data_IF_345083455344
#
_entry.id   IF_345083455344
#
_cell.length_a   1.000
_cell.length_b   1.000
_cell.length_c   1.000
_cell.angle_alpha   90.00
_cell.angle_beta   90.00
_cell.angle_gamma   90.00
#
_symmetry.space_group_name_H-M   'P 1'
#
loop_
_entity.id
_entity.type
_entity.pdbx_description
1 polymer ?
#
# COMPACT_ATOMS: atom_id res chain seq x y z
N UNK A 1 -13.96 -67.97 34.50
CA UNK A 1 -12.31 -68.56 34.47
C UNK A 1 -12.03 -68.38 33.10
N UNK A 2 -12.30 -68.39 32.32
CA UNK A 2 -11.93 -68.55 30.50
C UNK A 2 -11.12 -67.52 30.10
N UNK A 3 -12.33 -66.25 30.43
CA UNK A 3 -11.83 -64.68 30.26
C UNK A 3 -10.12 -64.20 31.00
N UNK A 4 -10.26 -64.58 32.27
CA UNK A 4 -9.01 -64.51 32.98
C UNK A 4 -7.26 -64.81 32.20
N UNK A 5 -7.78 -66.38 31.90
CA UNK A 5 -6.82 -67.08 31.14
C UNK A 5 -6.11 -66.62 29.96
N UNK A 6 -7.53 -66.23 29.33
CA UNK A 6 -7.34 -65.68 27.79
C UNK A 6 -6.47 -64.13 28.01
N UNK A 7 -7.16 -63.31 28.98
CA UNK A 7 -6.28 -62.44 29.14
C UNK A 7 -5.01 -62.38 29.59
N UNK A 8 -4.33 -63.18 30.57
CA UNK A 8 -3.01 -63.23 30.88
C UNK A 8 -2.28 -64.45 29.76
N UNK A 9 -2.73 -64.41 28.85
CA UNK A 9 -2.46 -65.25 27.46
C UNK A 9 -2.04 -63.97 26.45
N UNK A 10 -3.31 -63.22 26.11
CA UNK A 10 -2.68 -61.88 25.48
C UNK A 10 -1.42 -60.90 25.62
N UNK A 11 -2.10 -60.95 27.20
CA UNK A 11 -0.71 -60.10 28.31
C UNK A 11 0.61 -60.44 27.87
N UNK A 12 0.65 -61.26 27.82
CA UNK A 12 1.97 -62.70 28.09
C UNK A 12 2.66 -62.29 26.58
N UNK A 13 1.40 -62.52 25.32
CA UNK A 13 2.19 -62.04 24.03
C UNK A 13 2.91 -61.03 23.70
N UNK A 14 1.70 -60.04 24.15
CA UNK A 14 2.26 -58.50 24.25
C UNK A 14 3.36 -58.30 24.57
N UNK A 15 3.98 -58.93 26.12
CA UNK A 15 5.41 -58.50 26.35
C UNK A 15 6.46 -58.85 25.39
N UNK A 16 6.10 -60.55 25.23
CA UNK A 16 6.75 -61.55 24.50
C UNK A 16 7.33 -60.79 22.99
N UNK A 17 6.11 -59.80 22.40
CA UNK A 17 6.53 -59.17 21.31
C UNK A 17 7.07 -57.64 21.42
N UNK A 18 6.62 -57.01 22.72
CA UNK A 18 7.69 -55.63 22.76
C UNK A 18 8.58 -55.81 23.59
N UNK A 19 8.70 -56.45 23.74
CA UNK A 19 10.25 -57.14 24.43
C UNK A 19 11.50 -56.85 23.66
N UNK A 20 11.63 -57.69 22.62
CA UNK A 20 12.60 -57.22 21.52
C UNK A 20 12.95 -55.64 21.07
N UNK A 21 11.57 -54.71 20.98
CA UNK A 21 11.34 -53.66 20.83
C UNK A 21 11.90 -52.64 21.92
N UNK A 22 12.01 -52.85 22.99
CA UNK A 22 12.46 -52.15 23.92
C UNK A 22 13.66 -52.64 24.65
N UNK A 23 14.29 -54.00 24.01
CA UNK A 23 16.06 -54.22 23.54
C UNK A 23 16.77 -53.19 22.49
N UNK A 24 15.67 -53.56 22.12
CA UNK A 24 15.77 -53.08 20.16
C UNK A 24 16.72 -51.22 20.80
N UNK A 25 15.62 -50.25 21.30
CA UNK A 25 15.55 -49.18 22.23
C UNK A 25 16.56 -48.90 22.86
N UNK A 26 16.94 -49.65 23.89
CA UNK A 26 18.06 -49.71 24.99
C UNK A 26 19.42 -49.83 24.23
N UNK A 27 19.57 -50.48 23.14
CA UNK A 27 20.51 -50.77 22.60
C UNK A 27 20.99 -49.62 21.70
N UNK A 28 20.30 -48.79 20.62
CA UNK A 28 19.73 -47.66 20.28
C UNK A 28 19.77 -46.30 20.66
N UNK A 29 19.66 -46.38 22.31
CA UNK A 29 20.21 -45.04 23.02
C UNK A 29 21.13 -45.22 23.77
N UNK A 30 22.10 -46.69 23.90
CA UNK A 30 23.32 -46.59 24.62
C UNK A 30 24.45 -46.61 22.97
N UNK A 31 24.23 -46.77 22.12
CA UNK A 31 24.92 -46.36 20.77
C UNK A 31 24.66 -44.97 20.69
N UNK A 32 23.33 -44.24 20.74
CA UNK A 32 23.26 -42.98 20.68
C UNK A 32 24.28 -42.06 21.44
N UNK A 33 24.22 -42.47 22.99
CA UNK A 33 24.81 -41.92 24.20
C UNK A 33 27.02 -42.13 23.77
N UNK A 34 26.75 -43.11 22.94
CA UNK A 34 28.29 -43.35 22.92
C UNK A 34 28.69 -42.80 21.69
N UNK A 35 28.39 -42.57 20.97
CA UNK A 35 27.84 -41.07 19.35
C UNK A 35 28.11 -39.44 19.81
N UNK A 36 27.24 -39.29 20.46
CA UNK A 36 27.26 -38.42 21.20
C UNK A 36 28.36 -38.03 22.12
N UNK A 37 28.88 -38.50 23.25
CA UNK A 37 30.24 -38.48 24.24
C UNK A 37 31.13 -38.30 23.11
N UNK A 38 31.25 -39.11 21.89
CA UNK A 38 32.56 -38.98 20.73
C UNK A 38 32.32 -37.83 20.10
N UNK A 39 31.16 -36.74 19.79
CA UNK A 39 31.54 -36.21 18.95
C UNK A 39 31.09 -34.64 19.56
N UNK A 40 31.16 -34.94 21.48
CA UNK A 40 31.58 -33.96 22.13
C UNK A 40 33.21 -33.62 22.16
N UNK A 41 33.65 -34.96 22.67
CA UNK A 41 34.92 -35.10 23.16
C UNK A 41 35.89 -34.78 21.41
N UNK A 42 35.40 -34.78 20.47
CA UNK A 42 35.75 -34.78 19.27
C UNK A 42 36.04 -33.12 18.97
N UNK A 43 34.99 -32.42 18.83
CA UNK A 43 34.67 -31.03 19.32
C UNK A 43 35.37 -30.32 20.62
N UNK A 44 35.68 -30.88 21.44
CA UNK A 44 36.47 -30.31 22.81
C UNK A 44 38.18 -30.05 22.38
N UNK A 45 38.20 -31.29 21.47
CA UNK A 45 39.86 -31.26 20.96
C UNK A 45 39.64 -30.27 19.99
N UNK A 46 38.52 -30.43 19.05
CA UNK A 46 38.90 -29.25 18.13
C UNK A 46 39.13 -27.94 18.27
N UNK A 47 38.52 -27.45 18.98
CA UNK A 47 37.97 -26.55 20.16
C UNK A 47 39.09 -25.90 20.59
N UNK A 48 39.97 -26.99 21.20
CA UNK A 48 41.08 -26.83 22.39
C UNK A 48 42.40 -26.75 21.30
N UNK A 49 42.16 -27.30 19.72
CA UNK A 49 43.63 -27.09 18.98
C UNK A 49 43.41 -25.58 17.94
N UNK A 50 42.32 -25.21 18.32
CA UNK A 50 42.59 -24.09 17.80
C UNK A 50 43.22 -23.33 18.56
N UNK A 51 44.42 -22.60 18.42
CA UNK A 51 45.31 -21.54 19.01
C UNK A 51 44.63 -20.03 18.88
N UNK A 52 43.95 -19.45 19.74
CA UNK A 52 43.13 -17.92 19.65
C UNK A 52 43.93 -17.46 20.32
N UNK A 53 44.01 -16.07 19.73
CA UNK A 53 44.64 -14.97 19.98
C UNK A 53 43.64 -13.77 20.83
N UNK A 54 43.88 -13.34 21.38
CA UNK A 54 42.77 -12.36 21.92
C UNK A 54 42.03 -11.77 21.05
N UNK A 55 42.62 -11.40 19.81
CA UNK A 55 41.54 -11.20 18.86
C UNK A 55 40.82 -12.06 18.25
N UNK A 56 41.38 -13.28 17.97
CA UNK A 56 40.60 -14.64 17.92
C UNK A 56 39.16 -14.59 18.71
N UNK A 57 39.72 -14.95 20.05
CA UNK A 57 38.22 -14.60 21.21
C UNK A 57 37.54 -13.57 20.65
N UNK A 58 37.78 -12.45 20.78
CA UNK A 58 37.02 -10.96 20.74
C UNK A 58 35.83 -11.67 19.37
N UNK A 59 36.59 -11.76 18.24
CA UNK A 59 36.10 -12.19 17.01
C UNK A 59 35.01 -13.25 17.27
N UNK A 60 35.28 -14.22 18.15
CA UNK A 60 34.12 -15.01 18.20
C UNK A 60 32.82 -14.93 19.49
N UNK A 61 33.38 -13.94 20.41
CA UNK A 61 32.37 -13.45 21.43
C UNK A 61 31.28 -12.32 20.66
N UNK A 62 32.32 -11.87 19.82
CA UNK A 62 31.21 -10.73 19.26
C UNK A 62 31.70 -10.65 17.93
N UNK A 63 31.07 -11.56 16.71
CA UNK A 63 31.43 -11.70 15.34
C UNK A 63 30.98 -10.87 14.45
N UNK A 64 29.95 -9.71 14.82
CA UNK A 64 29.82 -8.57 14.15
C UNK A 64 29.36 -7.73 15.12
N UNK A 65 29.91 -6.20 14.44
CA UNK A 65 28.95 -4.88 15.19
C UNK A 65 28.21 -4.69 14.35
N UNK A 66 26.59 -4.82 14.95
CA UNK A 66 25.59 -4.47 14.10
C UNK A 66 25.95 -3.04 13.79
N UNK A 67 26.17 -2.26 13.17
CA UNK A 67 26.11 -0.87 12.77
C UNK A 67 24.80 -0.53 11.83
N UNK A 68 24.19 0.03 13.05
CA UNK A 68 22.78 0.53 12.69
C UNK A 68 22.59 1.68 11.76
N UNK A 69 22.16 1.69 10.55
CA UNK A 69 22.06 3.14 9.92
C UNK A 69 20.49 3.68 10.12
N UNK A 70 20.04 3.99 10.50
CA UNK A 70 18.67 4.45 10.55
C UNK A 70 18.02 5.72 9.46
N UNK A 71 17.61 6.09 8.02
CA UNK A 71 17.60 7.10 7.12
C UNK A 71 16.38 7.72 7.51
N UNK A 72 15.77 7.37 8.52
CA UNK A 72 14.51 7.97 8.55
C UNK A 72 13.40 7.51 10.25
N UNK A 73 12.62 8.38 10.50
CA UNK A 73 12.60 8.67 11.81
C UNK A 73 10.86 8.99 11.99
N UNK A 74 10.18 7.39 12.22
CA UNK A 74 8.11 7.58 11.64
C UNK A 74 8.17 7.58 13.78
N UNK A 75 7.32 8.49 14.09
CA UNK A 75 7.33 8.99 15.50
C UNK A 75 5.92 7.99 15.98
N UNK A 76 5.67 7.46 15.18
CA UNK A 76 4.13 6.99 15.93
C UNK A 76 3.16 6.08 14.91
N UNK A 77 2.17 5.47 14.76
CA UNK A 77 1.31 4.58 13.91
C UNK A 77 0.80 5.72 12.73
N UNK A 78 0.33 6.83 13.90
CA UNK A 78 -0.10 8.14 12.74
C UNK A 78 0.64 8.53 11.88
N UNK A 79 1.66 8.85 12.26
CA UNK A 79 2.82 8.84 10.53
C UNK A 79 2.49 8.00 10.03
N UNK A 80 3.28 6.81 10.14
CA UNK A 80 2.71 5.37 9.37
C UNK A 80 2.00 5.37 8.45
N UNK A 81 0.53 6.07 9.11
CA UNK A 81 -0.61 6.13 8.36
C UNK A 81 -1.27 7.18 7.42
N UNK A 82 -0.36 8.27 7.96
CA UNK A 82 -0.97 9.64 7.33
C UNK A 82 -0.76 9.29 6.10
N UNK A 83 0.29 9.32 4.99
CA UNK A 83 0.40 9.18 3.79
C UNK A 83 -0.97 8.44 2.99
N UNK A 84 -1.30 7.46 3.71
CA UNK A 84 -2.66 6.65 3.47
C UNK A 84 -3.89 7.08 3.49
N UNK A 85 -3.91 7.57 4.74
CA UNK A 85 -5.29 8.50 4.62
C UNK A 85 -5.44 10.19 4.07
N UNK A 86 -4.16 10.71 3.97
CA UNK A 86 -4.03 12.08 3.30
C UNK A 86 -4.63 11.04 1.66
N UNK A 87 -3.80 10.82 1.04
CA UNK A 87 -4.32 10.59 -0.17
C UNK A 87 -5.98 10.08 -0.45
N UNK A 88 -6.57 9.26 0.33
CA UNK A 88 -7.58 8.59 0.27
C UNK A 88 -9.11 9.73 0.28
N UNK A 89 -8.62 10.73 1.44
CA UNK A 89 -9.21 11.98 2.13
C UNK A 89 -9.23 12.73 0.37
N UNK A 90 -8.30 13.43 0.38
CA UNK A 90 -8.52 14.00 -1.19
C UNK A 90 -8.62 13.05 -2.10
N UNK A 91 -9.19 12.08 -2.48
CA UNK A 91 -9.53 11.31 -3.74
C UNK A 91 -11.36 11.24 -3.45
N UNK A 92 -11.46 11.29 -2.14
CA UNK A 92 -13.10 10.93 -1.50
C UNK A 92 -13.46 12.80 -1.81
N UNK A 93 -12.54 13.15 -1.57
CA UNK A 93 -13.18 14.86 -1.86
C UNK A 93 -13.68 15.19 -3.04
N UNK A 94 -12.22 15.13 -4.27
CA UNK A 94 -12.56 15.33 -5.38
C UNK A 94 -13.87 14.22 -6.00
N UNK A 95 -14.47 12.77 -5.51
CA UNK A 95 -15.27 12.34 -5.59
C UNK A 95 -16.68 12.76 -5.67
N UNK A 96 -16.81 13.33 -4.13
CA UNK A 96 -17.93 13.86 -3.66
C UNK A 96 -18.10 15.05 -4.15
N UNK A 97 -17.41 15.95 -4.67
CA UNK A 97 -17.79 17.14 -5.77
C UNK A 97 -18.26 16.57 -7.36
N UNK A 98 -17.99 15.50 -8.07
CA UNK A 98 -18.68 15.48 -9.32
C UNK A 98 -19.56 14.54 -9.01
N UNK A 99 -19.84 14.17 -7.79
CA UNK A 99 -21.20 13.53 -7.74
C UNK A 99 -22.10 14.22 -7.33
N UNK A 100 -22.30 15.07 -6.93
CA UNK A 100 -23.17 16.43 -6.35
C UNK A 100 -22.86 17.44 -7.52
N UNK A 101 -21.53 17.71 -8.41
CA UNK A 101 -21.80 19.10 -8.88
C UNK A 101 -22.30 18.73 -10.63
N UNK A 102 -23.01 19.12 -10.86
CA UNK A 102 -23.83 19.03 -12.68
C UNK A 102 -21.91 18.73 -13.51
N UNK A 103 -21.44 17.91 -13.36
CA UNK A 103 -20.58 18.04 -14.67
C UNK A 103 -20.70 18.31 -16.23
N UNK A 104 -21.48 16.99 -15.93
CA UNK A 104 -21.96 16.79 -17.50
C UNK A 104 -23.17 17.72 -17.76
N UNK A 105 -24.10 18.93 -17.28
CA UNK A 105 -24.85 20.08 -17.76
C UNK A 105 -23.94 21.08 -18.32
N UNK A 106 -24.16 21.55 -19.24
CA UNK A 106 -23.51 22.97 -19.99
C UNK A 106 -24.36 23.86 -19.63
N UNK A 107 -24.22 24.70 -18.98
CA UNK A 107 -24.56 27.03 -18.53
C UNK A 107 -25.52 26.61 -19.90
N UNK A 108 -25.18 27.11 -21.06
CA UNK A 108 -25.74 27.12 -22.36
C UNK A 108 -25.84 27.10 -23.40
N UNK A 109 -26.74 26.60 -23.99
CA UNK A 109 -27.09 26.45 -25.30
C UNK A 109 -26.05 26.54 -26.66
N UNK A 110 -25.52 27.82 -26.26
CA UNK A 110 -24.85 28.51 -27.59
C UNK A 110 -23.13 27.58 -27.44
N UNK A 111 -22.82 27.08 -25.85
CA UNK A 111 -21.44 26.93 -25.77
C UNK A 111 -20.78 26.14 -26.11
N UNK A 112 -19.61 26.21 -27.01
CA UNK A 112 -18.46 24.63 -27.56
C UNK A 112 -18.53 24.25 -26.64
N UNK A 113 -17.67 22.64 -27.08
CA UNK A 113 -17.14 21.87 -25.95
C UNK A 113 -16.19 21.93 -25.23
N UNK A 114 -14.97 22.91 -25.63
CA UNK A 114 -14.36 23.74 -24.83
C UNK A 114 -14.41 24.80 -23.98
N UNK A 115 -15.55 25.51 -24.34
CA UNK A 115 -16.28 26.43 -23.47
C UNK A 115 -16.57 25.42 -22.28
N UNK A 116 -17.45 24.33 -22.20
CA UNK A 116 -18.02 23.28 -21.23
C UNK A 116 -16.40 22.74 -20.63
N UNK A 117 -15.26 22.53 -21.20
CA UNK A 117 -14.36 22.44 -20.61
C UNK A 117 -13.41 23.08 -20.05
N UNK A 118 -13.78 24.17 -20.10
CA UNK A 118 -12.26 25.11 -19.23
C UNK A 118 -12.99 25.55 -18.14
N UNK A 119 -14.97 25.61 -18.11
CA UNK A 119 -15.46 26.22 -17.22
C UNK A 119 -15.20 25.22 -15.99
N UNK A 120 -15.67 23.85 -16.68
CA UNK A 120 -15.77 22.67 -15.41
C UNK A 120 -14.51 22.65 -14.99
N UNK A 121 -13.55 22.79 -15.79
CA UNK A 121 -11.69 22.46 -15.41
C UNK A 121 -11.97 23.55 -13.85
N UNK A 122 -11.74 24.82 -14.64
CA UNK A 122 -11.43 25.94 -13.54
C UNK A 122 -12.22 25.35 -12.08
N UNK A 123 -13.34 25.47 -12.53
CA UNK A 123 -14.39 25.30 -10.95
C UNK A 123 -13.85 24.27 -10.05
N UNK A 124 -13.58 22.75 -10.91
CA UNK A 124 -13.08 21.84 -10.59
C UNK A 124 -11.92 21.79 -9.90
N UNK A 125 -10.72 22.80 -10.13
CA UNK A 125 -9.67 23.22 -9.94
C UNK A 125 -9.71 23.88 -8.67
N UNK A 126 -10.24 25.07 -8.36
CA UNK A 126 -10.51 25.29 -7.19
C UNK A 126 -11.15 24.48 -6.21
N UNK A 127 -11.92 24.07 -6.51
CA UNK A 127 -12.24 22.89 -5.37
C UNK A 127 -11.20 21.90 -4.79
N UNK A 128 -10.49 21.54 -5.94
CA UNK A 128 -9.40 20.57 -6.08
C UNK A 128 -8.25 21.42 -4.41
N UNK A 129 -8.50 22.34 -5.24
CA UNK A 129 -7.14 23.18 -4.84
C UNK A 129 -7.16 23.30 -3.40
N UNK A 130 -8.58 23.89 -2.61
CA UNK A 130 -9.51 24.33 -1.54
C UNK A 130 -9.11 23.02 -0.71
N UNK A 131 -9.10 21.84 -1.63
CA UNK A 131 -9.56 20.68 -0.64
C UNK A 131 -7.87 20.14 -0.01
N UNK A 132 -7.27 19.98 -1.21
CA UNK A 132 -5.91 19.90 -0.68
C UNK A 132 -5.01 20.67 0.77
N UNK A 133 -5.82 22.17 0.10
CA UNK A 133 -5.17 22.98 1.42
C UNK A 133 -6.01 23.17 2.74
N UNK A 134 -7.01 22.84 2.84
CA UNK A 134 -8.19 22.57 3.89
C UNK A 134 -7.62 21.41 4.61
N UNK A 135 -7.09 20.10 3.60
CA UNK A 135 -6.66 18.88 4.21
C UNK A 135 -5.34 18.97 5.12
N UNK A 136 -4.33 19.67 4.56
CA UNK A 136 -3.09 20.06 4.89
C UNK A 136 -2.68 20.78 6.14
N UNK A 137 -3.27 21.78 5.86
CA UNK A 137 -3.36 23.31 6.95
C UNK A 137 -3.95 22.78 8.07
N UNK A 138 -4.84 21.67 8.33
CA UNK A 138 -5.98 21.33 9.44
C UNK A 138 -5.18 19.92 9.99
N UNK A 139 -4.39 18.89 9.22
CA UNK A 139 -3.59 18.00 9.50
C UNK A 139 -2.52 18.38 10.43
N UNK A 140 -1.66 19.60 9.64
CA UNK A 140 -0.70 20.43 10.65
C UNK A 140 -0.99 21.33 11.87
N UNK A 141 -2.48 21.52 11.95
CA UNK A 141 -2.97 22.47 12.84
C UNK A 141 -3.18 21.43 14.10
N UNK A 142 -3.49 20.11 13.97
CA UNK A 142 -4.11 18.91 14.47
C UNK A 142 -2.88 18.11 15.20
N UNK A 143 -1.21 18.46 14.43
CA UNK A 143 -0.23 18.16 15.42
C UNK A 143 0.56 17.40 14.06
N UNK A 144 0.22 17.48 13.07
CA UNK A 144 1.00 16.29 12.20
C UNK A 144 2.50 17.58 11.58
N UNK A 145 3.39 17.16 11.96
CA UNK A 145 4.41 17.83 12.12
C UNK A 145 5.75 17.37 10.77
N UNK A 146 5.55 16.99 9.43
CA UNK A 146 6.14 16.88 8.24
C UNK A 146 7.61 17.15 8.21
N UNK A 147 8.38 16.48 8.17
CA UNK A 147 9.96 17.01 7.91
C UNK A 147 10.22 17.79 6.63
N UNK A 148 9.27 17.92 5.35
CA UNK A 148 9.09 19.17 4.43
C UNK A 148 7.63 19.22 4.28
N UNK A 149 7.04 20.46 5.09
CA UNK A 149 6.19 20.79 4.70
C UNK A 149 5.54 21.73 3.53
N UNK A 150 6.54 21.92 2.99
CA UNK A 150 6.07 22.59 1.27
C UNK A 150 6.04 21.03 0.67
N UNK A 151 6.27 19.97 0.73
CA UNK A 151 6.67 19.18 0.00
C UNK A 151 4.79 18.33 0.42
N UNK A 152 4.88 18.18 1.33
CA UNK A 152 3.27 17.75 1.72
C UNK A 152 2.22 18.90 1.01
N UNK A 153 2.54 19.79 0.98
CA UNK A 153 1.18 20.71 0.42
C UNK A 153 1.60 20.57 -1.42
N UNK A 154 2.13 20.76 -1.94
CA UNK A 154 2.62 20.42 -3.28
C UNK A 154 2.18 19.12 -3.40
N UNK A 155 2.68 18.05 -2.95
CA UNK A 155 2.20 16.56 -3.04
C UNK A 155 0.45 17.06 -2.96
N UNK A 156 -0.22 17.08 -1.78
CA UNK A 156 -1.33 17.01 -2.15
C UNK A 156 -2.23 18.02 -2.94
N UNK A 157 -1.59 19.00 -3.34
CA UNK A 157 -2.32 19.84 -4.42
C UNK A 157 -2.47 19.40 -5.78
N UNK A 158 -1.25 18.26 -6.10
CA UNK A 158 -0.94 17.95 -7.52
C UNK A 158 -1.91 16.38 -7.41
N UNK A 159 -1.77 15.89 -6.59
CA UNK A 159 -2.66 14.71 -6.23
C UNK A 159 -4.53 15.04 -6.19
N UNK A 160 -4.99 16.46 -5.47
CA UNK A 160 -6.40 16.32 -5.21
C UNK A 160 -6.77 16.69 -6.78
N UNK A 161 -5.66 17.45 -7.54
CA UNK A 161 -5.90 17.93 -9.20
C UNK A 161 -5.95 16.69 -9.93
N UNK A 162 -5.16 15.71 -9.80
CA UNK A 162 -5.04 14.65 -10.67
C UNK A 162 -6.26 13.74 -10.09
N UNK A 163 -6.92 13.69 -9.32
CA UNK A 163 -7.88 12.67 -8.44
C UNK A 163 -9.41 13.18 -9.28
N UNK A 164 -9.26 14.95 -9.12
CA UNK A 164 -10.65 15.84 -9.53
C UNK A 164 -10.73 15.47 -10.83
N UNK A 165 -9.59 15.76 -11.63
CA UNK A 165 -9.99 15.42 -13.08
C UNK A 165 -10.31 13.56 -14.02
N UNK A 166 -9.49 13.08 -13.09
CA UNK A 166 -9.78 11.68 -13.30
C UNK A 166 -11.00 11.16 -13.16
N UNK A 167 -12.16 11.58 -12.29
CA UNK A 167 -13.07 11.12 -11.65
C UNK A 167 -14.12 12.12 -12.57
N UNK A 168 -13.71 13.16 -12.71
CA UNK A 168 -14.18 14.34 -13.57
C UNK A 168 -14.20 13.77 -15.04
N UNK A 169 -13.25 13.32 -15.59
CA UNK A 169 -13.17 11.97 -16.71
C UNK A 169 -14.22 10.98 -17.07
N UNK A 170 -14.33 10.57 -16.00
CA UNK A 170 -14.97 9.03 -15.81
C UNK A 170 -16.56 9.78 -15.61
N UNK A 171 -16.69 10.87 -14.87
CA UNK A 171 -18.15 10.81 -14.48
C UNK A 171 -18.82 11.44 -16.00
N UNK A 172 -17.84 12.19 -17.07
CA UNK A 172 -18.54 12.94 -18.08
C UNK A 172 -18.70 11.62 -18.95
N UNK A 173 -17.92 11.14 -19.52
CA UNK A 173 -17.57 9.95 -20.45
C UNK A 173 -18.80 8.55 -20.02
N UNK A 174 -19.04 8.16 -18.84
CA UNK A 174 -19.39 7.34 -18.53
C UNK A 174 -21.10 7.65 -17.85
N UNK A 175 -21.63 8.82 -17.63
CA UNK A 175 -22.34 8.82 -16.49
C UNK A 175 -22.09 8.68 -15.68
N UNK A 176 -23.47 8.07 -15.27
CA UNK A 176 -23.67 7.31 -13.53
C UNK A 176 -22.78 5.66 -13.32
N UNK A 177 -22.85 5.08 -14.70
CA UNK A 177 -21.81 4.24 -14.73
C UNK A 177 -20.33 4.38 -14.54
N UNK A 178 -20.00 5.69 -14.89
CA UNK A 178 -18.58 6.51 -15.06
C UNK A 178 -18.36 6.32 -13.43
N UNK A 179 -19.16 7.12 -13.16
CA UNK A 179 -19.49 7.79 -11.55
C UNK A 179 -18.86 6.41 -10.57
N UNK A 180 -19.94 5.21 -11.09
CA UNK A 180 -19.25 4.15 -10.13
C UNK A 180 -18.14 3.43 -10.53
N UNK A 181 -17.78 3.37 -11.74
CA UNK A 181 -16.26 3.60 -12.58
C UNK A 181 -15.28 4.07 -11.26
N UNK A 182 -15.43 5.55 -10.78
CA UNK A 182 -14.61 6.09 -10.10
C UNK A 182 -14.43 5.42 -8.67
N UNK A 183 -15.53 5.12 -8.27
CA UNK A 183 -15.93 4.48 -6.67
C UNK A 183 -15.25 2.99 -6.80
N UNK A 184 -15.15 2.50 -7.57
CA UNK A 184 -14.38 1.14 -7.81
C UNK A 184 -12.85 1.31 -7.76
N UNK A 185 -12.37 2.11 -8.90
CA UNK A 185 -11.51 2.84 -8.78
C UNK A 185 -10.69 2.88 -7.23
N UNK A 186 -11.88 4.01 -6.13
CA UNK A 186 -11.35 4.34 -5.20
C UNK A 186 -11.06 2.83 -4.16
N UNK A 187 -11.66 1.71 -4.34
CA UNK A 187 -11.88 0.59 -3.46
C UNK A 187 -10.43 0.00 -4.19
N UNK A 188 -10.47 -0.09 -5.10
CA UNK A 188 -8.92 -0.93 -5.78
C UNK A 188 -7.83 -0.40 -5.60
N UNK A 189 -7.63 1.00 -5.55
CA UNK A 189 -6.97 1.91 -4.79
C UNK A 189 -6.26 1.84 -3.89
N UNK A 190 -7.05 1.47 -2.86
CA UNK A 190 -7.18 1.17 -1.21
C UNK A 190 -5.93 0.09 -0.63
N UNK A 191 -6.45 -1.31 -1.96
CA UNK A 191 -5.87 -2.63 -1.41
C UNK A 191 -4.48 -2.41 -2.39
N UNK A 192 -4.33 -1.63 -3.15
CA UNK A 192 -3.41 -1.86 -4.51
C UNK A 192 -1.95 -0.63 -4.52
N UNK A 193 -2.26 0.68 -3.54
CA UNK A 193 -1.37 1.59 -3.99
C UNK A 193 -0.38 1.37 -2.58
N UNK A 194 -0.50 0.43 -1.92
CA UNK A 194 0.66 0.23 -1.01
C UNK A 194 0.78 1.33 0.74
N UNK A 195 -0.69 1.72 0.95
CA UNK A 195 -0.50 2.43 2.17
C UNK A 195 -0.17 1.78 3.29
N UNK A 196 -1.34 0.81 3.78
CA UNK A 196 -1.20 -0.27 5.43
C UNK A 196 -0.05 -0.62 5.09
N UNK A 197 -0.09 -1.44 4.06
CA UNK A 197 1.09 -2.46 3.92
C UNK A 197 1.77 -2.22 2.45
N UNK A 198 2.80 -2.58 2.49
CA UNK A 198 4.74 -2.55 1.70
C UNK A 198 3.68 -3.19 0.06
N UNK A 199 3.43 -2.94 -1.12
CA UNK A 199 2.93 -3.95 -2.13
C UNK A 199 3.97 -5.04 -2.33
N UNK A 200 4.93 -5.21 -1.85
CA UNK A 200 5.91 -6.31 -2.01
C UNK A 200 5.24 -7.36 -1.08
N UNK A 201 4.83 -7.34 -0.19
CA UNK A 201 4.13 -8.16 0.51
C UNK A 201 2.47 -8.58 0.16
N UNK A 202 1.91 -7.86 -0.76
CA UNK A 202 0.51 -8.19 -1.39
C UNK A 202 0.63 -8.80 -2.64
N UNK A 203 1.13 -9.94 -2.14
CA UNK A 203 0.86 -11.50 -3.27
C UNK A 203 0.03 -11.96 -3.54
N UNK A 204 -1.44 -11.48 -2.49
CA UNK A 204 -2.74 -11.91 -3.21
C UNK A 204 -2.87 -12.26 -4.61
N UNK A 205 -4.14 -12.99 -4.63
CA UNK A 205 -4.47 -12.68 -6.37
C UNK A 205 -3.42 -13.48 -7.83
N UNK A 206 -2.54 -13.88 -7.04
CA UNK A 206 -0.91 -14.36 -7.96
C UNK A 206 -0.37 -12.76 -8.47
N UNK A 207 -0.05 -11.75 -7.38
CA UNK A 207 0.44 -11.10 -7.59
C UNK A 207 -0.31 -9.66 -8.48
N UNK A 208 -1.56 -9.56 -8.88
CA UNK A 208 -2.56 -8.89 -9.25
C UNK A 208 -1.80 -7.14 -8.65
N UNK A 209 -2.48 -7.30 -7.47
CA UNK A 209 -2.44 -5.85 -6.88
C UNK A 209 -0.71 -5.18 -7.51
N UNK A 210 0.63 -5.91 -7.08
CA UNK A 210 1.52 -5.31 -7.53
C UNK A 210 1.69 -4.97 -8.93
N UNK A 211 0.67 -5.76 -9.97
CA UNK A 211 1.02 -5.57 -11.58
C UNK A 211 0.41 -4.20 -11.68
N UNK A 212 -0.90 -3.89 -10.72
CA UNK A 212 -1.97 -2.70 -11.19
C UNK A 212 -1.18 -1.35 -10.37
N UNK A 213 -0.55 -1.93 -9.19
CA UNK A 213 0.31 -0.65 -8.77
C UNK A 213 0.74 0.74 -9.39
N UNK A 214 1.69 0.56 -9.71
CA UNK A 214 2.06 1.54 -11.54
C UNK A 214 1.26 2.26 -11.82
N UNK A 215 -0.20 1.45 -12.37
CA UNK A 215 -0.94 2.55 -12.95
C UNK A 215 -2.45 3.28 -11.84
N UNK A 216 -1.89 3.58 -10.74
CA UNK A 216 -2.43 4.09 -9.92
C UNK A 216 -1.93 5.33 -9.13
N UNK A 217 -2.82 6.46 -9.69
CA UNK A 217 -2.57 7.71 -9.16
C UNK A 217 -1.60 7.98 -7.41
N UNK A 218 -2.53 7.33 -6.66
CA UNK A 218 -2.66 6.98 -5.53
C UNK A 218 -1.10 6.26 -5.06
N UNK A 219 -1.04 5.48 -5.51
CA UNK A 219 0.13 4.88 -5.11
C UNK A 219 1.70 6.02 -5.16
N UNK A 220 1.43 6.70 -5.88
CA UNK A 220 2.67 7.76 -5.94
C UNK A 220 2.46 9.16 -5.33
N UNK A 221 1.15 9.77 -5.10
CA UNK A 221 0.65 10.37 -3.63
C UNK A 221 0.97 9.90 -2.40
N UNK A 222 0.84 8.44 -2.26
CA UNK A 222 1.35 7.91 -0.76
C UNK A 222 3.06 7.86 -0.73
N UNK A 223 3.94 8.31 -1.60
CA UNK A 223 5.19 7.55 -2.10
C UNK A 223 5.60 9.17 -1.56
N UNK A 224 4.91 9.98 -2.30
CA UNK A 224 5.42 11.36 -2.16
C UNK A 224 4.72 12.04 -0.90
N UNK A 225 3.99 11.74 0.16
CA UNK A 225 3.63 12.17 1.20
C UNK A 225 4.21 11.08 2.01
N UNK A 226 4.89 10.12 1.96
CA UNK A 226 6.03 9.25 2.88
C UNK A 226 7.31 10.42 3.18
N UNK A 227 7.84 10.48 1.81
CA UNK A 227 9.06 11.07 1.66
C UNK A 227 8.66 13.10 2.57
N UNK A 228 7.82 13.55 2.43
CA UNK A 228 7.13 14.41 2.43
C UNK A 228 7.44 15.02 3.94
N UNK A 229 6.77 13.97 5.02
CA UNK A 229 6.32 13.25 6.22
C UNK A 229 7.44 13.11 7.31
N UNK A 230 8.30 11.61 6.35
CA UNK A 230 9.43 10.99 7.37
C UNK A 230 10.60 11.37 6.83
N UNK A 231 10.74 11.71 5.67
CA UNK A 231 11.75 11.54 4.86
C UNK A 231 12.21 9.85 4.76
N UNK A 232 13.87 9.24 3.63
CA UNK A 232 13.87 8.27 4.20
C UNK A 232 13.95 7.68 2.71
N UNK A 233 13.58 7.83 1.36
CA UNK A 233 13.17 7.52 0.91
C UNK A 233 13.81 7.96 -0.69
N UNK A 234 14.50 8.99 -0.27
CA UNK A 234 15.21 9.74 -1.39
C UNK A 234 14.84 11.26 -1.80
N UNK A 235 15.97 12.09 -1.82
CA UNK A 235 15.42 13.46 -2.16
C UNK A 235 14.84 13.26 -3.77
N UNK A 236 15.12 12.92 -4.56
CA UNK A 236 14.36 12.83 -6.19
C UNK A 236 12.60 11.85 -6.01
N UNK A 237 12.18 11.17 -4.94
CA UNK A 237 11.24 10.53 -5.26
C UNK A 237 9.85 11.60 -4.83
N UNK A 238 9.96 12.43 -3.82
CA UNK A 238 9.07 13.60 -4.68
C UNK A 238 8.83 13.95 -6.24
N UNK A 239 9.71 14.09 -6.51
CA UNK A 239 10.27 14.47 -8.04
C UNK A 239 8.73 13.47 -9.08
N UNK A 240 9.84 12.27 -8.62
CA UNK A 240 9.34 11.32 -9.16
C UNK A 240 8.07 10.88 -9.14
N UNK A 241 7.58 11.27 -7.69
CA UNK A 241 5.74 10.97 -7.71
C UNK A 241 4.87 12.03 -8.25
N UNK A 242 5.30 13.00 -7.93
CA UNK A 242 4.58 14.43 -8.94
C UNK A 242 4.88 14.19 -10.16
N UNK A 243 5.78 14.10 -11.34
CA UNK A 243 5.68 13.47 -12.49
C UNK A 243 4.72 12.69 -13.24
N UNK A 244 4.98 11.84 -11.87
CA UNK A 244 3.86 10.79 -12.38
C UNK A 244 2.57 10.75 -12.53
N UNK A 245 1.81 11.66 -11.11
CA UNK A 245 0.95 12.67 -10.71
C UNK A 245 0.28 13.32 -12.15
N UNK A 246 1.69 13.94 -12.52
CA UNK A 246 1.27 15.20 -13.38
C UNK A 246 0.90 14.08 -14.83
N UNK A 247 1.33 13.27 -15.31
CA UNK A 247 0.90 12.35 -16.41
C UNK A 247 -0.34 11.99 -16.23
N UNK A 248 -0.66 11.61 -15.04
CA UNK A 248 -2.13 11.05 -14.84
C UNK A 248 -3.15 12.22 -15.52
N UNK A 249 -2.63 13.40 -14.85
CA UNK A 249 -3.68 14.53 -14.66
C UNK A 249 -3.84 14.94 -16.07
N UNK A 250 -2.48 14.92 -16.77
CA UNK A 250 -2.60 15.82 -18.26
C UNK A 250 -3.33 14.54 -19.10
N UNK A 251 -3.27 13.33 -19.11
CA UNK A 251 -4.08 12.05 -19.46
C UNK A 251 -5.47 12.13 -19.37
N UNK A 252 -5.69 12.37 -17.75
CA UNK A 252 -7.17 12.65 -17.78
C UNK A 252 -8.05 13.71 -18.18
N UNK A 253 -7.29 14.98 -18.33
CA UNK A 253 -7.30 16.49 -18.76
C UNK A 253 -7.69 16.19 -20.29
N UNK A 254 -6.94 15.51 -20.95
CA UNK A 254 -6.95 15.45 -22.45
C UNK A 254 -8.14 13.84 -22.85
N UNK A 255 -8.17 13.26 -21.83
CA UNK A 255 -9.54 12.43 -22.29
C UNK A 255 -10.69 12.83 -21.71
N UNK A 256 -10.64 13.66 -20.64
CA UNK A 256 -11.67 14.89 -20.80
C UNK A 256 -12.31 15.57 -21.53
N UNK A 257 -11.19 16.76 -21.91
CA UNK A 257 -11.25 17.52 -23.27
C UNK A 257 -11.88 17.01 -24.24
N UNK A 258 -12.08 15.48 -25.07
CA UNK A 258 -12.26 14.72 -26.06
C UNK A 258 -13.34 14.07 -25.48
N UNK A 259 -14.06 14.07 -24.37
CA UNK A 259 -15.12 13.25 -24.36
C UNK A 259 -16.41 14.58 -23.98
N UNK A 260 -15.95 15.68 -23.83
CA UNK A 260 -16.86 16.62 -23.95
C UNK A 260 -17.10 17.00 -25.62
N UNK A 261 -16.13 17.04 -26.06
CA UNK A 261 -16.16 17.71 -27.29
C UNK A 261 -16.53 16.20 -28.38
N UNK A 262 -16.74 15.42 -28.31
CA UNK A 262 -17.63 14.17 -28.79
C UNK A 262 -19.22 14.16 -28.25
N UNK A 263 -19.37 14.69 -26.93
CA UNK A 263 -20.91 13.95 -26.49
C UNK A 263 -21.32 15.91 -26.87
N UNK A 264 -20.41 16.74 -27.14
CA UNK A 264 -20.98 18.03 -27.89
C UNK A 264 -21.99 18.11 -29.29
N UNK A 265 -20.53 17.32 -30.17
CA UNK A 265 -20.87 17.12 -31.29
C UNK A 265 -21.81 16.20 -32.04
N UNK A 266 -22.21 14.98 -30.69
CA UNK A 266 -23.16 14.07 -30.77
C UNK A 266 -24.68 14.33 -30.17
N UNK A 267 -24.59 16.07 -29.53
CA UNK A 267 -25.93 16.37 -28.65
C UNK A 267 -26.67 15.55 -27.87
N UNK A 268 -25.66 14.86 -27.14
CA UNK A 268 -25.73 13.80 -25.96
C UNK A 268 -25.29 14.72 -24.45
N UNK A 269 -26.05 16.03 -24.84
CA UNK A 269 -25.88 16.82 -23.73
C UNK A 269 -27.08 17.63 -23.19
N UNK A 270 -26.67 18.04 -21.78
CA UNK A 270 -28.37 18.00 -21.12
C UNK A 270 -27.74 19.72 -20.51
N UNK A 271 -29.09 20.53 -20.25
CA UNK A 271 -28.70 21.97 -19.97
C UNK A 271 -28.87 22.18 -18.21
N UNK A 272 -28.48 23.07 -17.52
CA UNK A 272 -28.83 23.37 -16.42
C UNK A 272 -29.81 24.28 -16.40
N UNK A 273 -30.89 23.84 -15.85
CA UNK A 273 -32.65 24.58 -15.94
C UNK A 273 -32.28 26.24 -15.56
N UNK A 274 -31.87 27.21 -16.47
CA UNK A 274 -32.35 28.42 -15.95
C UNK A 274 -33.18 28.67 -15.28
N UNK A 275 -33.69 28.91 -13.98
CA UNK A 275 -35.04 29.52 -13.31
C UNK A 275 -35.39 30.33 -13.96
N UNK A 276 -36.52 30.59 -14.14
CA UNK A 276 -37.65 31.29 -15.47
C UNK A 276 -37.57 32.46 -14.32
N UNK A 277 -36.65 33.70 -14.23
CA UNK A 277 -36.95 34.77 -14.11
C UNK A 277 -38.71 35.12 -14.59
N UNK A 278 -39.75 35.02 -13.67
CA UNK A 278 -41.29 35.99 -13.31
C UNK A 278 -40.95 37.23 -13.40
#
# INVERSE_FOLDING_TARGET
MTTGVSQLASGTSQLKNNSPKLQTGATQLAAGNKALAKALAQGARQVNGVKTSAQTADMFAAPSNLVHKNYSKVPNYGYALAPYMLSVALYVGALVFNLVYPVRRLASPSGTGTDWFFSKVTIGGLVATGNALVETLLMMAAGLTPDHPLQLVLNALVFSLTAMYLIMFLSVAGSNPGRFAAMILLVIQLGASGGSFPIEITKGMNGFFQAINPFLPMTYSIYGFREALTSGLGTSQVGVSIGMMLLFMITALGLLWVSMLYLRRSGAVTYVETAKEE
#
